data_IF_137900254762
#
_entry.id   IF_137900254762
#
_cell.length_a   1.000
_cell.length_b   1.000
_cell.length_c   1.000
_cell.angle_alpha   90.00
_cell.angle_beta   90.00
_cell.angle_gamma   90.00
#
_symmetry.space_group_name_H-M   'P 1'
#
loop_
_entity.id
_entity.type
_entity.pdbx_description
1 polymer ?
#
# COMPACT_ATOMS: atom_id res chain seq x y z
N UNK A 1 14.82 -2.72 16.31
CA UNK A 1 14.57 -4.15 15.69
C UNK A 1 14.13 -4.04 13.97
N UNK A 2 15.62 -3.84 13.40
CA UNK A 2 15.58 -4.13 11.81
C UNK A 2 15.57 -5.48 11.67
N UNK A 3 14.71 -6.57 12.26
CA UNK A 3 15.24 -8.04 12.42
C UNK A 3 13.70 -9.02 12.30
N UNK A 4 12.65 -8.34 12.05
CA UNK A 4 11.79 -9.33 11.65
C UNK A 4 11.53 -9.30 9.70
N UNK A 5 12.50 -10.37 8.82
CA UNK A 5 12.63 -10.61 8.14
C UNK A 5 10.87 -10.65 7.45
N UNK A 6 10.23 -9.82 7.14
CA UNK A 6 9.05 -9.52 6.33
C UNK A 6 9.44 -10.19 4.72
N UNK A 7 9.24 -11.55 4.43
CA UNK A 7 9.68 -11.96 3.44
C UNK A 7 8.90 -12.03 2.16
N UNK A 8 7.38 -12.03 2.37
CA UNK A 8 6.44 -11.73 1.18
C UNK A 8 5.33 -10.82 2.21
N UNK A 9 4.79 -9.37 1.36
CA UNK A 9 3.66 -8.97 1.51
C UNK A 9 2.35 -9.82 1.79
N UNK A 10 1.51 -10.41 2.89
CA UNK A 10 0.16 -10.55 2.26
C UNK A 10 -0.68 -10.27 1.11
N UNK A 11 -1.16 -10.71 0.31
CA UNK A 11 -2.11 -10.48 -0.70
C UNK A 11 -3.41 -11.07 -0.47
N UNK A 12 -4.25 -10.27 -0.53
CA UNK A 12 -5.92 -10.45 -0.65
C UNK A 12 -6.56 -10.50 -1.92
N UNK A 13 -6.91 -11.63 -2.44
CA UNK A 13 -7.39 -11.69 -3.66
C UNK A 13 -9.43 -11.27 -3.34
N UNK A 14 -9.33 -10.36 -4.40
CA UNK A 14 -10.96 -10.24 -4.38
C UNK A 14 -11.64 -11.37 -4.38
N UNK A 15 -12.51 -11.65 -3.54
CA UNK A 15 -14.17 -12.71 -3.56
C UNK A 15 -14.99 -12.15 -3.68
N UNK A 16 -15.72 -10.88 -3.03
CA UNK A 16 -16.98 -10.20 -2.96
C UNK A 16 -16.95 -8.59 -3.68
N UNK A 17 -17.90 -8.87 -4.29
CA UNK A 17 -18.22 -7.25 -4.20
C UNK A 17 -20.07 -6.87 -4.48
N UNK A 18 -20.26 -5.96 -3.10
CA UNK A 18 -21.67 -6.00 -2.95
C UNK A 18 -22.10 -4.21 -3.05
N UNK A 19 -22.75 -4.27 -4.05
CA UNK A 19 -23.52 -2.30 -4.08
C UNK A 19 -24.67 -2.51 -3.50
N UNK A 20 -25.06 -1.10 -2.87
CA UNK A 20 -26.50 -0.72 -2.66
C UNK A 20 -26.35 0.73 -2.81
N UNK A 21 -26.89 1.14 -3.48
CA UNK A 21 -26.90 2.92 -4.53
C UNK A 21 -25.58 3.32 -4.16
N UNK A 22 -24.81 4.13 -3.97
CA UNK A 22 -24.15 4.79 -4.27
C UNK A 22 -22.49 4.19 -3.51
N UNK A 23 -22.96 3.54 -2.55
CA UNK A 23 -22.00 2.88 -1.74
C UNK A 23 -21.88 1.25 -1.89
N UNK A 24 -20.21 0.75 -2.09
CA UNK A 24 -20.04 -0.29 -2.47
C UNK A 24 -19.11 -0.72 -1.22
N UNK A 25 -19.07 -2.22 -0.69
CA UNK A 25 -18.94 -3.32 -0.10
C UNK A 25 -17.57 -4.13 -1.09
N UNK A 26 -16.38 -4.35 -1.05
CA UNK A 26 -15.41 -5.15 -1.26
C UNK A 26 -14.70 -6.09 -0.47
N UNK A 27 -14.95 -7.86 -0.72
CA UNK A 27 -14.57 -8.12 -0.06
C UNK A 27 -13.23 -9.37 -0.64
N UNK A 28 -11.90 -9.45 0.21
CA UNK A 28 -10.89 -10.02 -0.35
C UNK A 28 -10.59 -10.58 0.55
N UNK A 29 -10.22 -12.19 0.10
CA UNK A 29 -9.58 -13.04 1.04
C UNK A 29 -8.32 -13.56 0.70
N UNK A 30 -7.81 -14.35 1.97
CA UNK A 30 -6.63 -15.00 2.43
C UNK A 30 -6.64 -15.99 3.22
N UNK A 31 -6.78 -17.16 2.88
CA UNK A 31 -7.43 -18.13 3.60
C UNK A 31 -8.50 -17.88 4.90
N UNK A 32 -8.37 -17.99 5.93
CA UNK A 32 -9.33 -17.93 6.84
C UNK A 32 -9.89 -16.31 7.34
N UNK A 33 -8.85 -15.29 6.60
CA UNK A 33 -8.80 -13.84 6.83
C UNK A 33 -9.51 -13.26 5.77
N UNK A 34 -10.06 -12.19 6.09
CA UNK A 34 -11.25 -11.44 4.77
C UNK A 34 -10.46 -9.78 5.24
N UNK A 35 -10.19 -9.40 4.50
CA UNK A 35 -10.32 -7.21 4.43
C UNK A 35 -11.56 -7.06 3.50
N UNK A 36 -12.19 -6.11 4.48
CA UNK A 36 -13.39 -5.50 3.56
C UNK A 36 -12.91 -4.18 3.47
N UNK A 37 -13.56 -3.77 2.43
CA UNK A 37 -13.38 -2.46 2.08
C UNK A 37 -14.49 -1.70 1.08
N UNK A 38 -14.63 -0.39 2.50
CA UNK A 38 -16.19 0.25 1.87
C UNK A 38 -16.39 1.39 1.37
N UNK A 39 -17.10 1.90 0.46
CA UNK A 39 -16.80 3.19 0.07
C UNK A 39 -17.90 3.82 -0.56
N UNK A 40 -18.14 5.21 -0.77
CA UNK A 40 -18.93 5.91 -1.17
C UNK A 40 -18.55 6.12 -2.94
N UNK A 41 -19.26 6.26 -3.39
CA UNK A 41 -19.23 6.38 -5.19
C UNK A 41 -19.63 8.23 -4.87
N UNK A 42 -18.77 8.97 -4.99
CA UNK A 42 -18.93 10.51 -4.98
C UNK A 42 -18.51 11.34 -6.66
N UNK A 43 -19.73 11.50 -6.68
CA UNK A 43 -19.54 12.63 -8.41
C UNK A 43 -19.76 14.10 -8.04
N UNK A 44 -18.66 14.64 -8.57
CA UNK A 44 -18.54 15.93 -8.72
C UNK A 44 -18.06 16.86 -9.59
N UNK A 45 -18.92 17.30 -10.24
CA UNK A 45 -18.75 17.75 -11.70
C UNK A 45 -19.20 16.37 -12.45
N UNK A 46 -17.89 16.09 -13.57
CA UNK A 46 -17.64 15.23 -14.48
C UNK A 46 -16.82 13.85 -13.96
N UNK A 47 -16.40 14.62 -12.94
CA UNK A 47 -15.69 13.19 -12.26
C UNK A 47 -15.99 12.23 -10.94
N UNK A 48 -16.48 11.22 -11.75
CA UNK A 48 -16.61 10.51 -10.42
C UNK A 48 -15.51 9.63 -9.51
N UNK A 49 -15.21 9.74 -8.09
CA UNK A 49 -14.36 9.42 -7.65
C UNK A 49 -15.06 8.68 -6.33
N UNK A 50 -14.01 7.67 -5.18
CA UNK A 50 -14.64 7.50 -3.91
C UNK A 50 -14.15 8.12 -2.84
N UNK A 51 -15.45 8.10 -1.97
CA UNK A 51 -15.63 9.16 -1.15
C UNK A 51 -15.59 7.97 0.44
N UNK A 52 -15.50 8.74 1.66
CA UNK A 52 -15.82 7.69 3.07
C UNK A 52 -15.07 6.42 3.10
N UNK A 53 -13.84 6.21 2.32
CA UNK A 53 -13.35 5.09 1.94
C UNK A 53 -13.06 4.85 3.77
N UNK A 54 -13.37 2.96 3.75
CA UNK A 54 -12.69 2.85 5.23
C UNK A 54 -12.05 1.51 4.70
N UNK A 55 -11.24 0.46 5.68
CA UNK A 55 -10.64 -0.84 5.51
C UNK A 55 -11.50 -1.53 6.89
N UNK A 56 -11.54 -2.74 6.67
CA UNK A 56 -11.29 -2.98 8.24
C UNK A 56 -10.46 -4.74 7.66
N UNK A 57 -9.81 -5.38 8.66
CA UNK A 57 -9.33 -6.79 8.91
C UNK A 57 -10.80 -7.74 9.49
N UNK A 58 -10.99 -9.15 9.04
CA UNK A 58 -11.79 -9.87 9.60
C UNK A 58 -11.43 -10.94 10.13
N UNK A 59 -10.78 -11.92 11.13
CA UNK A 59 -10.38 -13.17 10.72
C UNK A 59 -11.36 -13.73 12.40
N UNK A 60 -11.13 -14.89 12.45
CA UNK A 60 -12.03 -16.03 13.72
C UNK A 60 -11.95 -15.46 14.50
N UNK A 61 -10.67 -14.58 15.17
CA UNK A 61 -10.05 -14.22 16.35
C UNK A 61 -11.22 -12.65 16.86
N UNK A 62 -11.83 -12.29 15.34
CA UNK A 62 -12.44 -10.71 15.47
C UNK A 62 -12.09 -9.64 14.15
N UNK A 63 -12.59 -8.78 14.58
CA UNK A 63 -12.12 -7.20 13.82
C UNK A 63 -11.69 -6.36 13.83
N UNK A 64 -11.24 -5.63 13.29
CA UNK A 64 -10.54 -4.01 13.43
C UNK A 64 -9.99 -3.52 12.44
N UNK A 65 -10.62 -2.26 12.28
CA UNK A 65 -10.18 -1.28 11.31
C UNK A 65 -8.69 -1.16 10.95
N UNK A 66 -8.37 -0.85 9.53
CA UNK A 66 -6.68 -0.97 9.16
C UNK A 66 -6.11 0.69 9.15
N UNK A 67 -5.04 1.29 9.60
CA UNK A 67 -5.37 2.67 9.95
C UNK A 67 -5.05 2.78 8.79
N UNK A 68 -4.20 2.83 8.05
CA UNK A 68 -4.05 3.43 6.74
C UNK A 68 -4.35 2.60 5.30
N UNK A 69 -4.87 3.45 4.04
CA UNK A 69 -5.23 3.05 2.67
C UNK A 69 -5.30 3.20 1.74
N UNK A 70 -3.70 3.08 1.59
CA UNK A 70 -3.44 2.82 -0.02
C UNK A 70 -3.94 3.05 -1.45
N UNK A 71 -3.88 4.23 -2.25
CA UNK A 71 -4.51 4.25 -3.41
C UNK A 71 -3.98 4.60 -4.71
N UNK A 72 -3.42 4.49 -5.09
CA UNK A 72 -2.18 5.23 -6.37
C UNK A 72 -0.69 5.73 -5.55
N UNK A 73 -1.26 6.61 -5.69
CA UNK A 73 -0.09 7.80 -4.73
C UNK A 73 -0.65 8.24 -3.33
N UNK A 74 -1.83 7.90 -3.01
CA UNK A 74 -1.96 8.90 -1.97
C UNK A 74 -2.07 8.03 -0.88
N UNK A 75 -2.18 7.99 0.93
CA UNK A 75 -2.71 7.22 1.62
C UNK A 75 -3.98 7.94 2.64
N UNK A 76 -4.65 7.22 2.69
CA UNK A 76 -6.01 7.78 3.38
C UNK A 76 -5.54 7.19 4.65
N UNK A 77 -5.43 8.23 6.13
CA UNK A 77 -5.63 7.59 7.27
C UNK A 77 -6.95 7.34 8.16
N UNK A 78 -6.91 6.80 8.78
CA UNK A 78 -8.47 6.37 9.54
C UNK A 78 -7.87 6.69 10.65
N UNK A 79 -9.43 7.65 11.27
CA UNK A 79 -9.66 7.74 12.70
C UNK A 79 -10.26 7.25 13.99
N UNK A 80 -10.26 5.91 13.69
CA UNK A 80 -10.94 4.85 14.01
C UNK A 80 -10.36 4.53 15.53
N UNK A 81 -11.20 4.34 16.74
CA UNK A 81 -10.47 3.84 17.99
C UNK A 81 -10.07 2.51 18.18
N UNK A 82 -10.11 1.48 17.28
CA UNK A 82 -9.99 -0.09 17.15
C UNK A 82 -9.53 -0.22 15.97
N UNK A 83 -8.25 0.44 15.62
CA UNK A 83 -7.08 0.28 14.46
C UNK A 83 -6.24 -0.84 14.45
N UNK A 84 -5.97 -1.24 13.93
CA UNK A 84 -4.36 -2.31 13.86
C UNK A 84 -3.39 -1.02 13.41
N UNK A 85 -2.16 -1.43 13.57
CA UNK A 85 -1.31 -0.34 12.39
C UNK A 85 -1.01 -1.15 11.39
N UNK A 86 -0.57 -0.84 10.37
CA UNK A 86 -0.41 -1.13 9.15
C UNK A 86 -1.34 -0.32 8.00
N UNK A 87 -0.95 -0.52 6.41
CA UNK A 87 -2.19 -0.01 5.37
C UNK A 87 -2.16 -0.98 4.67
N UNK A 88 -3.39 -0.90 3.80
CA UNK A 88 -4.35 -1.92 3.04
C UNK A 88 -3.41 -0.95 1.53
N UNK A 89 -2.69 -1.48 0.59
CA UNK A 89 -3.03 -1.07 -0.86
C UNK A 89 -3.63 -1.52 -2.09
N UNK A 90 -4.71 -0.94 -2.52
CA UNK A 90 -5.88 -1.10 -3.28
C UNK A 90 -4.70 -1.26 -4.70
N UNK A 91 -4.77 -2.49 -5.10
CA UNK A 91 -4.10 -3.06 -6.81
C UNK A 91 -5.19 -3.96 -7.24
N UNK A 92 -6.56 -3.03 -7.47
CA UNK A 92 -7.29 -3.41 -9.30
C UNK A 92 -8.17 -4.96 -8.32
N UNK A 93 -7.61 -6.25 -8.60
CA UNK A 93 -8.72 -6.96 -7.65
C UNK A 93 -8.13 -7.96 -6.81
N UNK A 94 -6.70 -6.99 -6.45
CA UNK A 94 -5.83 -7.29 -5.42
C UNK A 94 -5.83 -6.29 -3.90
N UNK A 95 -5.46 -6.93 -2.89
CA UNK A 95 -5.02 -5.96 -2.02
C UNK A 95 -3.73 -6.26 -1.43
N UNK A 96 -3.11 -5.73 -0.88
CA UNK A 96 -1.85 -5.87 -0.41
C UNK A 96 -1.75 -5.46 1.37
N UNK A 97 -1.46 -6.17 1.76
CA UNK A 97 -1.53 -5.80 3.32
C UNK A 97 -0.04 -5.45 3.50
N UNK A 98 0.51 -4.39 3.89
CA UNK A 98 1.31 -3.75 4.23
C UNK A 98 1.57 -3.37 5.39
N UNK A 99 2.51 -4.30 6.47
CA UNK A 99 2.83 -4.32 7.69
C UNK A 99 3.38 -3.11 8.40
N UNK A 100 3.20 -2.12 9.51
CA UNK A 100 3.51 -0.93 10.09
C UNK A 100 4.92 -0.85 10.25
N UNK A 101 5.89 -2.27 10.03
CA UNK A 101 7.17 -2.54 10.07
C UNK A 101 8.22 -2.09 9.09
N UNK A 102 7.33 -2.29 7.22
CA UNK A 102 7.66 -1.78 6.63
C UNK A 102 7.35 -0.80 5.53
N UNK A 103 5.96 -0.80 5.79
CA UNK A 103 5.35 0.87 5.29
C UNK A 103 6.12 1.34 4.40
N UNK A 104 7.69 1.76 5.08
CA UNK A 104 8.56 2.78 4.96
C UNK A 104 9.63 2.09 4.29
N UNK A 105 9.62 1.46 3.95
CA UNK A 105 10.51 0.29 2.85
C UNK A 105 10.45 1.04 1.33
N UNK A 106 11.68 1.04 0.93
CA UNK A 106 12.00 0.68 -0.40
C UNK A 106 11.21 0.49 -1.55
N UNK A 107 11.16 -0.84 -1.35
CA UNK A 107 9.87 -1.66 -2.25
C UNK A 107 8.36 -0.81 -2.14
N UNK A 108 7.90 -0.50 -1.38
CA UNK A 108 6.59 0.17 -0.68
C UNK A 108 6.38 1.39 -1.66
N UNK A 109 7.66 2.55 -1.21
CA UNK A 109 7.67 3.28 -1.85
C UNK A 109 7.64 3.70 -3.33
N UNK A 110 8.98 3.27 -3.82
CA UNK A 110 9.24 3.29 -5.51
C UNK A 110 8.30 2.19 -6.16
N UNK A 111 7.25 0.79 -5.83
CA UNK A 111 6.94 -0.23 -6.60
C UNK A 111 5.22 0.18 -6.56
N UNK A 112 4.80 0.40 -4.56
CA UNK A 112 3.47 0.72 -4.72
C UNK A 112 3.20 2.19 -4.90
N UNK A 113 4.00 2.98 -4.43
CA UNK A 113 3.61 4.76 -4.48
C UNK A 113 4.62 5.37 -5.64
N UNK A 114 4.64 4.94 -6.84
CA UNK A 114 5.47 5.45 -7.86
C UNK A 114 6.81 6.54 -7.16
N UNK A 115 7.04 6.18 -5.82
CA UNK A 115 8.34 7.04 -5.70
C UNK A 115 7.91 8.25 -5.04
N UNK A 116 6.60 8.51 -4.53
CA UNK A 116 6.30 9.61 -3.66
C UNK A 116 7.43 10.18 -2.52
N UNK A 117 7.54 11.08 -2.64
CA UNK A 117 8.64 11.58 -1.61
C UNK A 117 10.18 11.36 -1.92
N UNK A 118 10.58 10.72 -3.25
CA UNK A 118 11.48 10.15 -3.39
C UNK A 118 11.89 10.97 -5.24
N UNK A 119 11.11 11.88 -5.34
CA UNK A 119 11.08 12.04 -6.50
C UNK A 119 12.43 13.01 -7.24
N UNK A 120 13.33 13.59 -6.50
CA UNK A 120 14.61 14.36 -6.38
C UNK A 120 15.39 13.10 -6.29
N UNK A 121 15.44 11.74 -6.18
CA UNK A 121 17.10 10.55 -6.18
C UNK A 121 16.06 9.50 -7.18
N UNK A 122 15.30 9.65 -7.34
CA UNK A 122 14.88 8.75 -8.29
C UNK A 122 13.36 8.88 -9.12
N UNK A 123 13.93 8.94 -10.83
CA UNK A 123 13.60 8.98 -11.85
C UNK A 123 12.43 7.90 -12.02
N UNK A 124 10.99 7.59 -12.26
CA UNK A 124 10.72 6.75 -13.64
C UNK A 124 10.77 6.93 -14.36
N UNK A 125 11.97 5.88 -14.89
CA UNK A 125 11.78 5.86 -16.55
C UNK A 125 11.29 4.89 -17.29
N UNK A 126 10.43 3.69 -16.64
CA UNK A 126 9.55 2.91 -17.46
C UNK A 126 8.61 2.26 -16.18
N UNK A 127 7.30 2.06 -16.47
CA UNK A 127 6.54 1.22 -15.66
C UNK A 127 5.30 0.87 -16.90
N UNK A 128 5.92 -0.50 -16.88
CA UNK A 128 4.72 -1.94 -17.60
C UNK A 128 4.56 -2.91 -16.71
N UNK A 129 3.58 -3.63 -17.32
CA UNK A 129 3.07 -5.00 -16.53
C UNK A 129 4.27 -5.60 -15.56
N UNK A 130 3.52 -4.81 -14.39
CA UNK A 130 4.48 -4.94 -13.17
C UNK A 130 5.86 -4.85 -12.51
N UNK A 131 6.44 -4.51 -13.62
CA UNK A 131 8.28 -4.12 -13.82
C UNK A 131 8.39 -2.20 -14.12
N UNK A 132 8.98 -1.85 -12.60
CA UNK A 132 9.01 -0.27 -12.63
C UNK A 132 10.86 -0.19 -12.99
N UNK A 133 11.25 0.97 -13.58
CA UNK A 133 12.26 1.39 -13.99
C UNK A 133 12.70 2.60 -13.25
N UNK A 134 13.58 2.53 -12.64
CA UNK A 134 14.15 4.34 -11.70
C UNK A 134 15.36 4.54 -12.17
N UNK A 135 15.80 5.35 -12.98
CA UNK A 135 17.21 6.00 -13.22
C UNK A 135 17.56 6.79 -11.91
N UNK A 136 18.82 6.89 -11.34
CA UNK A 136 18.93 7.21 -9.86
C UNK A 136 19.72 8.82 -10.14
N UNK A 137 19.27 9.47 -9.69
CA UNK A 137 19.96 10.59 -9.90
C UNK A 137 21.37 10.90 -8.57
N UNK A 138 21.99 10.49 -8.68
CA UNK A 138 23.16 10.28 -7.43
C UNK A 138 23.90 11.40 -7.32
N UNK A 139 23.12 12.46 -7.84
CA UNK A 139 23.92 14.00 -7.48
C UNK A 139 23.09 14.80 -6.28
N UNK A 140 21.90 13.80 -6.31
CA UNK A 140 21.27 14.71 -5.16
C UNK A 140 21.32 13.87 -3.71
N UNK A 141 21.63 13.00 -3.73
CA UNK A 141 22.23 11.91 -2.38
C UNK A 141 23.16 13.10 -1.43
N UNK A 142 23.03 12.70 -0.38
CA UNK A 142 23.51 13.50 0.67
C UNK A 142 25.34 12.88 0.40
N UNK A 143 26.50 13.62 1.04
CA UNK A 143 28.06 13.45 0.53
C UNK A 143 28.37 11.87 1.03
N UNK A 144 27.35 11.96 2.32
CA UNK A 144 27.60 11.09 3.34
C UNK A 144 27.49 9.62 2.58
N UNK A 145 26.70 9.51 1.59
CA UNK A 145 25.90 8.00 0.59
C UNK A 145 26.92 8.43 -0.21
N UNK A 146 27.90 7.63 0.30
CA UNK A 146 29.41 7.08 -0.42
C UNK A 146 29.22 5.51 -1.19
N UNK A 147 28.87 5.43 -2.47
CA UNK A 147 28.94 4.30 -3.09
C UNK A 147 29.72 3.20 -2.96
N UNK A 148 30.18 2.83 -1.97
CA UNK A 148 31.11 1.76 -1.18
C UNK A 148 30.16 0.95 -1.12
N UNK A 149 29.76 -0.20 -2.22
CA UNK A 149 29.47 -1.80 -2.25
C UNK A 149 29.85 -2.15 -1.00
N UNK A 150 28.98 -2.58 0.04
CA UNK A 150 29.09 -2.97 1.02
C UNK A 150 28.31 -4.42 0.53
N UNK A 151 29.69 -5.32 0.90
CA UNK A 151 29.13 -6.66 0.42
C UNK A 151 28.47 -7.16 1.41
N UNK A 152 27.25 -8.10 0.85
CA UNK A 152 26.05 -8.72 1.83
C UNK A 152 26.86 -9.62 2.44
N UNK A 153 28.26 -9.84 2.42
CA UNK A 153 29.17 -11.21 2.84
C UNK A 153 29.26 -10.22 4.36
N UNK A 154 29.51 -8.91 4.49
CA UNK A 154 29.54 -7.96 5.60
C UNK A 154 28.96 -7.62 6.90
N UNK A 155 27.72 -8.19 6.84
CA UNK A 155 26.34 -7.77 7.25
C UNK A 155 26.00 -8.89 8.08
#
# INVERSE_FOLDING_TARGET
NWGEKIDVLPIFRLSGQYQQGDKTLLEFGLGDQSILVAYSTVTTGNTTGMGNITALIKSAQGQAYIRDIGIGNQVIRSDKENTVPGMVYLAGDAIVFIPEAVEECMFVRLYLFNGVGLENYFEKVYDNLGMKIYRVAYENFPESVTGEYVHAEDL
#
